data_IF_347922003442
#
_entry.id   IF_347922003442
#
_cell.length_a   1.000
_cell.length_b   1.000
_cell.length_c   1.000
_cell.angle_alpha   90.00
_cell.angle_beta   90.00
_cell.angle_gamma   90.00
#
_symmetry.space_group_name_H-M   'P 1'
#
loop_
_entity.id
_entity.type
_entity.pdbx_description
1 polymer ?
#
# COMPACT_ATOMS: atom_id res chain seq x y z
N UNK A 1 35.00 27.40 -11.84
CA UNK A 1 35.58 26.25 -11.84
C UNK A 1 35.40 25.71 -10.35
N UNK A 2 34.92 24.19 -10.09
CA UNK A 2 34.77 23.98 -9.14
C UNK A 2 35.69 22.54 -9.01
N UNK A 3 36.60 22.15 -7.91
CA UNK A 3 37.73 21.33 -8.32
C UNK A 3 36.99 20.32 -8.59
N UNK A 4 38.13 19.32 -9.60
CA UNK A 4 37.71 17.57 -9.94
C UNK A 4 37.20 16.87 -8.51
N UNK A 5 37.79 17.18 -7.47
CA UNK A 5 37.79 16.34 -6.38
C UNK A 5 36.39 16.76 -6.08
N UNK A 6 35.50 17.73 -6.21
CA UNK A 6 34.44 17.47 -5.78
C UNK A 6 33.11 17.09 -6.21
N UNK A 7 33.57 16.66 -7.34
CA UNK A 7 32.58 15.58 -7.95
C UNK A 7 32.29 13.99 -8.72
N UNK A 8 33.63 13.52 -7.36
CA UNK A 8 33.89 12.42 -7.51
C UNK A 8 33.34 11.66 -6.10
N UNK A 9 32.45 10.46 -6.52
CA UNK A 9 31.26 9.71 -5.83
C UNK A 9 32.50 9.07 -4.50
N UNK A 10 31.94 9.68 -3.44
CA UNK A 10 32.53 8.35 -2.06
C UNK A 10 32.59 6.72 -2.36
N UNK A 11 33.03 5.99 -1.73
CA UNK A 11 32.92 4.85 -2.15
C UNK A 11 31.55 4.25 -1.73
N UNK A 12 30.68 4.55 -0.35
CA UNK A 12 29.16 4.13 -0.15
C UNK A 12 28.68 4.70 -1.53
N UNK A 13 28.77 5.82 -2.14
CA UNK A 13 27.72 6.32 -3.24
C UNK A 13 28.07 5.42 -4.37
N UNK A 14 29.14 5.40 -4.74
CA UNK A 14 29.11 4.42 -5.84
C UNK A 14 28.45 2.71 -5.71
N UNK A 15 29.05 2.47 -4.44
CA UNK A 15 28.00 1.15 -4.51
C UNK A 15 26.17 1.04 -4.60
N UNK A 16 25.88 2.42 -4.14
CA UNK A 16 24.41 3.09 -3.81
C UNK A 16 24.13 2.77 -5.24
N UNK A 17 24.67 3.61 -6.05
CA UNK A 17 24.54 4.08 -7.52
C UNK A 17 24.55 3.08 -8.27
N UNK A 18 25.92 2.27 -8.18
CA UNK A 18 25.64 0.60 -9.08
C UNK A 18 24.23 0.08 -8.56
N UNK A 19 23.42 0.02 -7.36
CA UNK A 19 22.69 -0.91 -6.81
C UNK A 19 21.38 -0.53 -7.47
N UNK A 20 21.02 1.23 -7.42
CA UNK A 20 19.96 1.82 -8.28
C UNK A 20 19.91 1.22 -9.64
N UNK A 21 21.11 1.44 -10.52
CA UNK A 21 21.40 1.24 -11.72
C UNK A 21 20.86 -0.43 -11.95
N UNK A 22 21.33 -1.30 -11.03
CA UNK A 22 20.48 -2.76 -11.21
C UNK A 22 19.34 -2.85 -11.17
N UNK A 23 18.10 -2.03 -9.62
CA UNK A 23 17.21 -1.94 -9.51
C UNK A 23 16.08 -1.31 -10.67
N UNK A 24 16.37 -0.42 -11.45
CA UNK A 24 16.33 0.41 -12.03
C UNK A 24 15.58 -0.86 -13.57
N UNK A 25 16.65 -1.13 -13.96
CA UNK A 25 16.82 -2.12 -15.59
C UNK A 25 16.10 -3.81 -15.02
N UNK A 26 16.07 -3.82 -13.57
CA UNK A 26 16.05 -5.32 -13.22
C UNK A 26 15.03 -5.65 -12.36
N UNK A 27 14.28 -4.81 -11.91
CA UNK A 27 13.04 -4.62 -11.17
C UNK A 27 11.96 -3.45 -11.49
N UNK A 28 12.84 -2.34 -11.27
CA UNK A 28 11.44 -1.05 -11.46
C UNK A 28 10.89 -0.97 -13.04
N UNK A 29 12.03 -1.26 -13.87
CA UNK A 29 11.18 -0.92 -15.57
C UNK A 29 10.41 -2.06 -16.11
N UNK A 30 11.13 -3.83 -15.67
CA UNK A 30 9.89 -4.82 -15.91
C UNK A 30 8.45 -4.43 -14.61
N UNK A 31 8.79 -3.76 -13.72
CA UNK A 31 7.16 -3.53 -12.71
C UNK A 31 6.27 -2.54 -13.61
N UNK A 32 6.87 -1.52 -13.74
CA UNK A 32 6.50 -0.25 -14.21
C UNK A 32 5.33 -0.76 -15.76
N UNK A 33 6.22 -1.53 -16.73
CA UNK A 33 5.64 -2.27 -17.48
C UNK A 33 4.45 -2.88 -17.46
N UNK A 34 4.56 -4.15 -16.27
CA UNK A 34 3.75 -4.89 -15.98
C UNK A 34 2.53 -3.69 -15.65
N UNK A 35 2.51 -2.39 -14.77
CA UNK A 35 1.26 -1.44 -14.58
C UNK A 35 0.95 -1.10 -16.04
N UNK A 36 1.37 -0.82 -16.75
CA UNK A 36 1.00 0.15 -17.97
C UNK A 36 0.71 -0.53 -18.52
N UNK A 37 0.59 -1.74 -18.39
CA UNK A 37 0.05 -2.86 -19.25
C UNK A 37 -1.27 -3.55 -18.52
N UNK A 38 -1.26 -3.29 -17.30
CA UNK A 38 -2.27 -3.66 -16.87
C UNK A 38 -3.22 -3.09 -16.43
N UNK A 39 -4.59 -3.21 -16.99
CA UNK A 39 -5.81 -2.61 -16.12
C UNK A 39 -6.19 -4.19 -15.90
N UNK A 40 -6.31 -4.62 -14.78
CA UNK A 40 -6.47 -5.79 -14.15
C UNK A 40 -6.44 -5.84 -12.58
N UNK A 41 -7.05 -4.91 -11.75
CA UNK A 41 -6.88 -5.43 -10.33
C UNK A 41 -6.03 -4.49 -9.20
N UNK A 42 -6.29 -3.54 -9.24
CA UNK A 42 -6.17 -3.03 -7.80
C UNK A 42 -6.92 -2.01 -7.48
N UNK A 43 -8.05 -2.56 -7.08
CA UNK A 43 -8.98 -1.61 -7.06
C UNK A 43 -10.23 -2.93 -6.72
N UNK A 44 -11.18 -3.06 -5.21
CA UNK A 44 -12.35 -4.28 -5.35
C UNK A 44 -12.94 -4.55 -6.71
N UNK A 45 -13.35 -5.28 -7.54
CA UNK A 45 -13.78 -5.50 -8.78
C UNK A 45 -15.26 -5.18 -8.25
N UNK A 46 -16.43 -4.18 -8.10
CA UNK A 46 -17.93 -4.07 -8.60
C UNK A 46 -17.85 -3.91 -9.56
N UNK A 47 -18.69 -5.44 -10.18
CA UNK A 47 -19.45 -6.10 -11.48
C UNK A 47 -20.55 -4.89 -11.68
N UNK A 48 -20.43 -4.10 -13.02
CA UNK A 48 -21.37 -3.28 -13.46
C UNK A 48 -21.28 -4.34 -15.06
N UNK A 49 -22.25 -4.75 -16.01
CA UNK A 49 -22.19 -4.46 -17.14
C UNK A 49 -22.30 -3.64 -18.17
N UNK A 50 -21.73 -3.60 -19.10
CA UNK A 50 -21.62 -2.32 -19.59
C UNK A 50 -20.86 -3.24 -21.23
N UNK A 51 -21.60 -3.36 -22.30
CA UNK A 51 -21.02 -3.49 -23.45
C UNK A 51 -21.09 -2.27 -24.24
N UNK A 52 -19.35 -2.21 -24.54
CA UNK A 52 -18.78 -0.62 -25.14
C UNK A 52 -17.16 -1.31 -25.36
N UNK A 53 -16.81 -1.62 -27.07
CA UNK A 53 -15.18 -1.59 -26.78
C UNK A 53 -15.23 -0.30 -26.24
N UNK A 54 -14.16 0.45 -25.31
CA UNK A 54 -13.36 1.25 -25.32
C UNK A 54 -12.12 0.77 -25.55
N UNK A 55 -11.11 1.74 -25.78
CA UNK A 55 -9.92 1.73 -26.33
C UNK A 55 -9.33 1.37 -24.71
N UNK A 56 -8.74 0.49 -24.29
CA UNK A 56 -8.10 0.51 -23.10
C UNK A 56 -7.23 1.65 -22.78
N UNK A 57 -7.73 2.55 -21.53
CA UNK A 57 -6.85 3.90 -21.23
C UNK A 57 -5.31 3.27 -21.02
N UNK A 58 -4.54 3.43 -21.38
CA UNK A 58 -2.91 3.46 -20.76
C UNK A 58 -2.76 4.41 -19.72
N UNK A 59 -2.30 3.72 -18.63
CA UNK A 59 -1.85 4.20 -17.43
C UNK A 59 -0.52 5.18 -17.63
N UNK A 60 -1.09 6.47 -18.15
CA UNK A 60 -0.31 7.62 -18.75
C UNK A 60 0.77 7.92 -17.20
N UNK A 61 0.28 8.15 -16.50
CA UNK A 61 1.11 8.13 -15.40
C UNK A 61 2.80 7.40 -15.41
N UNK A 62 2.74 5.79 -15.25
CA UNK A 62 3.26 4.85 -15.55
C UNK A 62 3.84 4.88 -16.91
N UNK A 63 3.21 5.55 -18.03
CA UNK A 63 4.05 5.55 -19.25
C UNK A 63 5.19 6.86 -18.94
N UNK A 64 4.82 7.66 -18.49
CA UNK A 64 5.65 8.75 -18.34
C UNK A 64 6.88 8.10 -17.25
N UNK A 65 6.66 7.60 -16.09
CA UNK A 65 7.96 6.91 -15.50
C UNK A 65 8.88 5.98 -16.84
N UNK A 66 8.36 5.51 -17.34
CA UNK A 66 8.69 4.40 -18.51
C UNK A 66 10.06 5.54 -19.28
N UNK A 67 9.10 5.77 -19.65
CA UNK A 67 10.19 7.12 -20.87
C UNK A 67 10.38 8.12 -20.22
N UNK A 68 10.48 8.01 -18.16
CA UNK A 68 11.83 9.01 -18.18
C UNK A 68 13.05 8.18 -17.64
N UNK A 69 12.86 6.73 -17.28
CA UNK A 69 13.86 5.86 -17.04
C UNK A 69 14.23 5.70 -18.23
N UNK A 70 14.24 5.26 -19.02
CA UNK A 70 14.58 4.78 -20.76
C UNK A 70 15.62 5.75 -20.81
N UNK A 71 14.99 7.30 -20.71
CA UNK A 71 15.85 8.78 -21.41
C UNK A 71 17.22 8.83 -20.78
N UNK A 72 16.80 8.31 -19.60
CA UNK A 72 18.13 8.32 -18.49
C UNK A 72 19.02 6.93 -19.15
N UNK A 73 18.77 5.79 -18.86
CA UNK A 73 19.23 4.69 -19.63
C UNK A 73 20.07 5.00 -20.68
N UNK A 74 19.34 5.60 -21.84
CA UNK A 74 19.63 6.08 -23.28
C UNK A 74 21.44 7.31 -23.49
N UNK A 75 20.53 8.43 -22.41
CA UNK A 75 21.79 9.28 -22.07
C UNK A 75 23.14 8.80 -21.42
N UNK A 76 23.13 7.54 -20.68
CA UNK A 76 23.87 7.10 -19.55
C UNK A 76 24.91 6.32 -20.81
N UNK A 77 24.09 5.23 -21.56
CA UNK A 77 25.27 4.28 -22.67
C UNK A 77 25.48 5.27 -23.69
N UNK A 78 24.62 6.43 -23.79
CA UNK A 78 25.29 7.27 -24.99
C UNK A 78 26.40 7.92 -24.22
N UNK A 79 26.84 8.31 -22.97
CA UNK A 79 28.04 8.68 -22.60
C UNK A 79 28.89 7.81 -22.35
N UNK A 80 28.84 6.38 -22.56
CA UNK A 80 29.98 5.27 -22.23
C UNK A 80 30.15 5.27 -24.25
N UNK A 81 29.05 5.37 -25.09
CA UNK A 81 29.76 5.45 -26.28
C UNK A 81 28.36 5.93 -27.33
N UNK A 82 28.74 6.78 -28.33
CA UNK A 82 27.36 7.07 -28.67
C UNK A 82 26.39 6.41 -29.61
N UNK A 83 27.02 5.38 -30.08
CA UNK A 83 26.46 4.49 -30.72
C UNK A 83 25.48 3.63 -30.31
N UNK A 84 25.71 3.72 -28.80
CA UNK A 84 24.71 3.32 -27.43
C UNK A 84 23.15 3.65 -27.01
N UNK A 85 22.91 5.49 -27.94
CA UNK A 85 22.44 6.30 -27.22
C UNK A 85 21.11 5.86 -28.12
N UNK A 86 20.76 5.06 -29.52
CA UNK A 86 19.92 4.27 -29.86
C UNK A 86 19.08 3.12 -29.41
N UNK A 87 19.85 2.56 -28.24
CA UNK A 87 19.51 1.01 -27.75
C UNK A 87 18.36 1.60 -27.23
N UNK A 88 17.23 0.37 -26.91
CA UNK A 88 15.97 0.00 -26.68
C UNK A 88 16.24 0.18 -25.25
N UNK A 89 16.00 0.38 -24.49
CA UNK A 89 15.86 0.22 -22.66
C UNK A 89 16.80 -0.72 -22.33
N UNK A 90 16.59 -2.01 -22.49
CA UNK A 90 16.57 -3.41 -21.67
C UNK A 90 19.07 -3.40 -22.19
N UNK A 91 18.77 -3.26 -23.19
CA UNK A 91 20.09 -3.33 -24.43
C UNK A 91 20.94 -2.30 -23.89
N UNK A 92 20.36 -1.28 -23.38
CA UNK A 92 21.50 0.18 -22.81
C UNK A 92 21.79 -0.15 -21.58
N UNK A 93 20.80 -0.65 -20.78
CA UNK A 93 21.21 -1.37 -19.47
C UNK A 93 22.29 -2.09 -19.27
N UNK A 94 21.91 -3.12 -19.81
CA UNK A 94 23.24 -4.02 -20.27
C UNK A 94 24.34 -3.54 -20.89
N UNK A 95 24.31 -2.99 -21.69
CA UNK A 95 25.61 -2.16 -21.69
C UNK A 95 25.98 -1.67 -20.75
N UNK A 96 25.07 -0.66 -20.44
CA UNK A 96 25.87 0.30 -18.53
C UNK A 96 26.41 -0.87 -17.74
N UNK A 97 25.64 -2.03 -17.34
CA UNK A 97 26.10 -3.01 -16.46
C UNK A 97 27.35 -3.82 -16.67
N UNK A 98 27.62 -3.38 -18.45
CA UNK A 98 29.15 -4.23 -18.46
C UNK A 98 29.82 -2.87 -18.24
N UNK A 99 29.60 -1.77 -18.38
CA UNK A 99 30.74 -0.94 -18.25
C UNK A 99 30.79 -0.25 -17.17
N UNK A 100 30.54 -1.09 -15.99
CA UNK A 100 30.56 -0.73 -14.49
C UNK A 100 31.90 0.49 -14.14
N UNK A 101 32.91 0.17 -14.65
CA UNK A 101 34.26 1.21 -13.95
C UNK A 101 34.33 2.07 -14.93
N UNK A 102 33.85 2.38 -16.10
CA UNK A 102 33.23 4.05 -16.96
C UNK A 102 32.28 4.47 -16.18
N UNK A 103 30.77 4.32 -16.10
CA UNK A 103 30.42 4.56 -15.39
C UNK A 103 30.02 5.33 -14.02
N UNK A 104 31.34 4.52 -13.27
CA UNK A 104 31.33 5.01 -11.78
C UNK A 104 32.28 5.97 -11.63
N UNK A 105 32.91 6.41 -12.89
CA UNK A 105 34.47 7.21 -12.99
C UNK A 105 33.97 8.55 -14.04
N UNK A 106 32.73 8.48 -14.41
CA UNK A 106 32.73 9.52 -15.06
C UNK A 106 32.81 10.72 -14.52
N UNK A 107 33.37 12.26 -15.10
CA UNK A 107 33.25 13.12 -14.27
C UNK A 107 31.61 13.58 -14.11
N UNK A 108 30.68 13.45 -14.59
CA UNK A 108 29.77 13.34 -14.38
C UNK A 108 28.73 12.48 -13.43
N UNK A 109 29.56 11.60 -12.76
CA UNK A 109 28.65 10.55 -11.87
C UNK A 109 27.92 11.07 -11.02
N UNK A 110 28.15 12.27 -10.18
CA UNK A 110 27.65 12.84 -9.06
C UNK A 110 26.42 13.50 -9.24
N UNK A 111 26.08 13.97 -10.15
CA UNK A 111 24.96 14.93 -11.17
C UNK A 111 24.18 13.26 -11.66
N UNK A 112 24.80 12.42 -12.11
CA UNK A 112 24.06 11.16 -12.76
C UNK A 112 23.31 10.63 -11.86
N UNK A 113 23.81 10.17 -10.53
CA UNK A 113 23.82 9.62 -9.22
C UNK A 113 22.31 10.50 -9.05
N UNK A 114 22.83 11.58 -8.30
CA UNK A 114 21.32 12.57 -8.37
C UNK A 114 20.42 12.25 -8.93
N UNK A 115 20.35 12.57 -10.32
CA UNK A 115 19.36 12.34 -11.05
C UNK A 115 18.68 11.20 -10.79
N UNK A 116 19.24 9.76 -10.93
CA UNK A 116 19.16 8.61 -10.61
C UNK A 116 17.82 8.14 -9.54
N UNK A 117 18.71 8.89 -8.21
CA UNK A 117 18.06 8.57 -7.04
C UNK A 117 16.58 9.09 -6.73
N UNK A 118 16.38 10.60 -7.42
CA UNK A 118 15.04 11.21 -8.48
C UNK A 118 13.85 10.13 -8.60
N UNK A 119 14.74 9.56 -10.13
CA UNK A 119 13.67 8.50 -10.84
C UNK A 119 13.18 7.86 -9.49
N UNK A 120 14.48 6.75 -9.21
CA UNK A 120 14.13 5.46 -8.28
C UNK A 120 12.94 5.76 -7.37
N UNK A 121 13.56 6.96 -6.68
CA UNK A 121 12.55 7.60 -5.77
C UNK A 121 10.67 7.54 -6.35
N UNK A 122 10.68 8.03 -7.85
CA UNK A 122 9.24 8.53 -8.39
C UNK A 122 8.92 7.26 -8.75
N UNK A 123 9.60 6.07 -9.15
CA UNK A 123 9.07 4.85 -9.58
C UNK A 123 8.85 4.07 -8.51
N UNK A 124 9.52 4.00 -7.09
CA UNK A 124 9.23 3.48 -5.93
C UNK A 124 7.41 3.80 -5.51
N UNK A 125 7.30 5.28 -5.23
CA UNK A 125 5.82 5.76 -5.07
C UNK A 125 4.95 5.45 -5.86
N UNK A 126 5.45 4.91 -7.28
CA UNK A 126 4.03 4.39 -8.46
C UNK A 126 4.28 3.02 -8.05
N UNK A 127 5.38 2.28 -7.79
CA UNK A 127 5.62 0.48 -7.32
C UNK A 127 4.59 0.16 -6.22
N UNK A 128 5.05 0.76 -5.20
CA UNK A 128 4.51 0.77 -3.79
C UNK A 128 2.98 1.17 -3.68
N UNK A 129 1.63 0.24 -3.51
CA UNK A 129 0.61 0.16 -3.33
C UNK A 129 0.70 1.48 -2.11
N UNK A 130 -0.26 2.63 -2.17
CA UNK A 130 -0.85 3.45 -1.42
C UNK A 130 -0.87 1.75 -0.23
N UNK A 131 -0.90 1.31 1.17
CA UNK A 131 -1.69 0.59 1.62
C UNK A 131 -2.85 1.38 1.98
N UNK A 132 -4.06 0.59 1.64
CA UNK A 132 -5.27 1.90 2.15
C UNK A 132 -5.39 1.23 3.78
N UNK A 133 -5.26 2.70 3.91
CA UNK A 133 -5.60 3.28 5.06
C UNK A 133 -6.96 2.10 5.68
N UNK A 134 -6.97 1.53 6.74
CA UNK A 134 -7.96 0.73 7.66
C UNK A 134 -8.46 1.23 8.67
N UNK A 135 -9.57 1.42 9.38
CA UNK A 135 -10.05 1.78 10.16
C UNK A 135 -9.46 0.53 11.66
N UNK A 136 -8.91 0.95 12.35
CA UNK A 136 -8.26 -0.37 13.47
C UNK A 136 -8.91 0.24 14.66
N UNK A 137 -9.88 1.18 15.05
CA UNK A 137 -10.51 1.14 16.18
C UNK A 137 -10.85 3.10 16.63
N UNK A 138 -10.51 3.06 17.95
CA UNK A 138 -10.98 4.42 18.09
C UNK A 138 -9.39 4.80 19.66
N UNK A 139 -9.00 5.72 19.09
CA UNK A 139 -8.00 6.03 20.70
C UNK A 139 -8.28 5.69 21.63
N UNK A 140 -7.74 5.13 22.51
CA UNK A 140 -8.37 4.76 24.05
C UNK A 140 -8.25 5.70 25.03
N UNK A 141 -7.63 6.84 24.79
CA UNK A 141 -7.46 8.21 25.32
C UNK A 141 -8.18 9.43 25.05
N UNK A 142 -9.08 9.08 24.06
CA UNK A 142 -9.71 10.51 23.36
C UNK A 142 -10.88 10.44 22.61
N UNK A 143 -11.31 8.83 21.99
CA UNK A 143 -11.91 8.05 21.02
C UNK A 143 -11.67 8.88 19.62
N UNK A 144 -11.07 9.55 19.25
CA UNK A 144 -10.65 9.91 18.15
C UNK A 144 -10.57 8.71 16.63
N UNK A 145 -11.41 8.89 15.89
CA UNK A 145 -10.77 7.23 14.91
C UNK A 145 -9.84 7.13 14.23
N UNK A 146 -9.46 5.79 14.56
CA UNK A 146 -7.97 5.30 14.43
C UNK A 146 -7.83 4.68 13.46
N UNK A 147 -7.27 5.27 11.66
CA UNK A 147 -6.52 4.72 10.42
C UNK A 147 -5.38 4.46 10.71
N UNK A 148 -5.10 2.88 10.14
CA UNK A 148 -3.39 2.81 9.88
C UNK A 148 -3.48 2.10 8.88
N UNK A 149 -2.30 1.78 8.31
CA UNK A 149 -2.17 0.61 7.52
C UNK A 149 -2.04 -1.12 8.39
N UNK A 150 -2.91 -1.81 7.22
CA UNK A 150 -3.13 -3.26 8.10
C UNK A 150 -1.46 -3.91 8.37
N UNK A 151 -0.20 -3.18 8.50
CA UNK A 151 1.08 -3.66 8.99
C UNK A 151 1.49 -2.74 9.81
N UNK A 152 0.64 -1.54 10.29
CA UNK A 152 1.50 -0.77 11.35
C UNK A 152 1.43 -1.17 12.94
N UNK A 153 2.30 -1.43 13.73
CA UNK A 153 2.52 -2.19 14.98
C UNK A 153 2.34 -1.16 15.87
N UNK A 154 2.68 0.38 15.01
CA UNK A 154 2.07 1.46 16.44
C UNK A 154 1.27 2.70 15.82
N UNK A 155 0.42 3.41 16.68
CA UNK A 155 -0.41 4.37 15.88
C UNK A 155 -0.19 5.53 17.07
N UNK A 156 -0.34 6.96 16.38
CA UNK A 156 -0.37 8.32 17.32
C UNK A 156 -1.80 8.85 16.68
N UNK A 157 -2.25 9.12 17.38
CA UNK A 157 -3.53 9.90 17.60
C UNK A 157 -3.41 11.15 17.21
N UNK A 158 -3.57 11.52 16.20
CA UNK A 158 -3.65 13.46 15.48
C UNK A 158 -4.34 14.06 16.63
N UNK A 159 -5.26 14.25 17.62
CA UNK A 159 -5.86 14.41 18.49
C UNK A 159 -5.30 14.67 19.86
N UNK A 160 -5.51 13.72 20.50
CA UNK A 160 -4.73 13.90 22.23
C UNK A 160 -3.10 13.54 21.75
N UNK A 161 -2.30 13.32 20.97
CA UNK A 161 -1.09 12.43 20.62
C UNK A 161 -0.85 11.38 21.58
N UNK A 162 -1.87 10.93 22.27
CA UNK A 162 -1.40 9.47 22.52
C UNK A 162 -0.69 8.84 21.55
N UNK A 163 -0.07 7.98 22.46
CA UNK A 163 1.01 6.52 21.52
C UNK A 163 1.24 5.62 22.18
N UNK A 164 0.76 4.53 21.00
CA UNK A 164 0.64 3.10 21.51
C UNK A 164 1.03 2.32 20.63
N UNK A 165 0.31 0.59 20.84
CA UNK A 165 0.65 -0.31 19.73
C UNK A 165 -0.83 -0.47 19.15
N UNK A 166 -0.52 -0.46 17.61
CA UNK A 166 -2.17 -0.71 17.22
C UNK A 166 -3.04 -2.19 17.60
N UNK A 167 -2.40 -2.73 18.53
CA UNK A 167 -2.81 -4.05 18.89
C UNK A 167 -3.56 -3.63 20.44
N UNK A 168 -2.83 -2.33 20.98
CA UNK A 168 -3.58 -1.89 22.46
C UNK A 168 -4.71 -1.25 21.54
N UNK A 169 -4.94 -0.39 20.85
CA UNK A 169 -5.78 -0.06 19.86
C UNK A 169 -7.48 -0.66 19.67
N UNK A 170 -7.05 -1.68 19.14
CA UNK A 170 -7.86 -2.32 18.95
C UNK A 170 -8.26 -3.51 20.28
N UNK A 171 -7.81 -3.77 21.25
CA UNK A 171 -7.74 -4.39 22.52
C UNK A 171 -8.97 -3.71 23.31
N UNK A 172 -8.32 -2.60 23.45
CA UNK A 172 -9.26 -1.77 24.55
C UNK A 172 -10.58 -1.44 23.23
N UNK A 173 -10.88 -1.71 22.48
CA UNK A 173 -11.96 -1.55 21.24
C UNK A 173 -12.58 -2.77 22.05
N UNK A 174 -11.98 -3.97 21.88
CA UNK A 174 -12.56 -5.53 22.38
C UNK A 174 -12.81 -5.34 23.83
N UNK A 175 -12.22 -4.98 24.66
CA UNK A 175 -12.72 -4.83 26.04
C UNK A 175 -14.00 -3.78 26.30
N UNK A 176 -14.11 -2.98 25.36
CA UNK A 176 -15.36 -1.90 25.74
C UNK A 176 -16.45 -2.65 25.14
N UNK A 177 -16.59 -3.34 24.12
CA UNK A 177 -17.57 -4.42 23.58
C UNK A 177 -17.58 -5.00 24.38
N UNK A 178 -17.31 -6.26 25.00
CA UNK A 178 -17.54 -6.97 26.20
C UNK A 178 -17.70 -6.48 27.25
N UNK A 179 -17.91 -5.10 27.43
CA UNK A 179 -19.00 -4.49 28.86
C UNK A 179 -20.24 -3.95 27.89
N UNK A 180 -20.75 -4.24 27.01
CA UNK A 180 -21.99 -3.56 26.19
C UNK A 180 -22.34 -4.56 26.11
N UNK A 181 -23.77 -4.59 26.52
CA UNK A 181 -25.08 -5.43 25.93
C UNK A 181 -25.98 -4.62 25.11
N UNK A 182 -26.53 -5.23 23.90
CA UNK A 182 -28.04 -4.47 23.15
C UNK A 182 -29.11 -5.26 22.89
N UNK A 183 -30.09 -4.87 23.32
CA UNK A 183 -31.25 -5.48 23.52
C UNK A 183 -32.05 -5.22 21.83
N UNK A 184 -32.43 -6.29 21.26
CA UNK A 184 -32.99 -5.87 19.57
C UNK A 184 -32.94 -6.81 18.88
N UNK A 185 -33.24 -6.79 17.93
CA UNK A 185 -33.21 -7.73 16.99
C UNK A 185 -32.23 -8.16 15.73
N UNK A 186 -31.62 -8.99 15.31
CA UNK A 186 -30.69 -9.25 14.67
C UNK A 186 -30.30 -8.74 13.31
N UNK A 187 -31.07 -7.41 12.99
CA UNK A 187 -31.33 -6.39 12.29
C UNK A 187 -30.99 -5.41 12.83
N UNK A 188 -31.36 -4.99 14.09
CA UNK A 188 -30.67 -3.53 14.96
C UNK A 188 -30.00 -4.03 15.39
N UNK A 189 -29.15 -4.80 15.89
CA UNK A 189 -28.18 -5.26 16.18
C UNK A 189 -26.97 -4.88 14.82
N UNK A 190 -27.14 -5.43 14.35
CA UNK A 190 -26.53 -5.31 12.95
C UNK A 190 -26.41 -3.49 12.63
N UNK A 191 -27.44 -2.99 12.78
CA UNK A 191 -27.18 -1.39 12.64
C UNK A 191 -26.95 -0.61 13.76
N UNK A 192 -26.31 -1.19 14.44
CA UNK A 192 -25.87 -0.49 15.75
C UNK A 192 -24.64 -0.96 15.69
N UNK A 193 -24.19 -2.15 15.68
CA UNK A 193 -22.33 -2.22 14.86
C UNK A 193 -22.21 -1.47 13.71
N UNK A 194 -23.19 -1.43 13.06
CA UNK A 194 -22.42 -0.61 11.81
C UNK A 194 -22.30 0.97 12.06
N UNK A 195 -22.79 1.77 13.17
CA UNK A 195 -23.02 2.71 13.69
C UNK A 195 -21.44 2.81 14.61
N UNK A 196 -20.76 2.28 14.60
CA UNK A 196 -19.58 1.87 15.39
C UNK A 196 -18.28 1.18 14.75
N UNK A 197 -18.96 1.15 12.89
CA UNK A 197 -17.99 0.65 12.12
C UNK A 197 -18.06 -0.63 12.24
N UNK A 198 -18.24 -1.22 12.85
CA UNK A 198 -18.28 -2.75 12.71
C UNK A 198 -19.27 -3.47 12.18
N UNK A 199 -18.74 -3.97 10.44
CA UNK A 199 -19.44 -4.67 9.75
C UNK A 199 -20.00 -5.62 9.94
N UNK A 200 -21.34 -5.96 9.98
CA UNK A 200 -21.83 -7.63 10.38
C UNK A 200 -23.05 -7.49 9.66
N UNK A 201 -23.59 -8.41 9.09
CA UNK A 201 -25.17 -8.59 8.61
C UNK A 201 -25.47 -9.44 9.18
N UNK A 202 -27.38 -8.98 9.58
CA UNK A 202 -28.44 -9.59 10.25
C UNK A 202 -28.08 -11.12 9.78
N UNK A 203 -28.19 -11.73 8.65
CA UNK A 203 -27.93 -12.99 7.91
C UNK A 203 -26.86 -13.81 9.08
N UNK A 204 -26.02 -13.00 9.38
CA UNK A 204 -24.73 -14.19 10.32
C UNK A 204 -25.28 -13.95 11.73
N UNK A 205 -25.47 -13.07 12.00
CA UNK A 205 -26.19 -12.87 13.76
C UNK A 205 -27.33 -14.12 13.53
N UNK A 206 -28.08 -13.78 12.76
CA UNK A 206 -28.88 -15.34 12.73
C UNK A 206 -28.67 -16.73 12.40
N UNK A 207 -27.74 -16.81 11.74
CA UNK A 207 -27.10 -18.26 10.94
C UNK A 207 -26.30 -18.66 12.88
N UNK A 208 -25.53 -17.54 13.68
CA UNK A 208 -24.55 -18.16 14.54
C UNK A 208 -25.47 -18.79 15.90
N UNK A 209 -26.99 -17.56 15.71
CA UNK A 209 -27.59 -17.70 16.82
C UNK A 209 -28.69 -19.69 16.27
N UNK A 210 -28.51 -19.32 15.51
CA UNK A 210 -29.65 -20.75 14.85
C UNK A 210 -28.44 -21.90 15.05
N UNK A 211 -26.98 -22.19 14.75
CA UNK A 211 -26.16 -22.81 14.81
C UNK A 211 -25.78 -23.12 16.62
N UNK A 212 -26.41 -22.35 16.95
CA UNK A 212 -26.01 -22.29 18.81
C UNK A 212 -24.30 -21.73 19.06
N UNK A 213 -23.63 -20.92 17.90
CA UNK A 213 -22.41 -20.34 18.43
C UNK A 213 -22.49 -18.94 18.60
N UNK A 214 -23.70 -18.26 19.05
CA UNK A 214 -23.66 -17.07 19.25
C UNK A 214 -24.62 -16.93 20.59
N UNK A 215 -23.98 -17.01 21.93
CA UNK A 215 -25.14 -16.83 23.17
C UNK A 215 -25.86 -15.39 22.78
N UNK A 216 -27.54 -15.73 23.19
CA UNK A 216 -28.02 -14.50 23.42
C UNK A 216 -29.50 -14.87 24.18
N UNK A 217 -29.60 -13.87 25.17
CA UNK A 217 -31.20 -14.24 26.21
C UNK A 217 -32.02 -13.96 25.39
N UNK A 218 -32.88 -15.13 25.21
CA UNK A 218 -34.38 -14.67 24.41
C UNK A 218 -35.32 -13.48 25.60
N UNK A 219 -35.60 -11.98 24.89
CA UNK A 219 -36.47 -11.57 25.87
C UNK A 219 -38.05 -11.88 25.89
N UNK A 220 -39.13 -11.05 25.68
CA UNK A 220 -40.21 -11.61 26.08
C UNK A 220 -41.00 -11.29 24.80
N UNK A 221 -40.74 -10.68 23.85
CA UNK A 221 -40.67 -9.99 22.71
C UNK A 221 -40.58 -11.17 21.94
N UNK A 222 -41.08 -11.61 20.55
CA UNK A 222 -40.60 -12.43 19.52
C UNK A 222 -39.42 -12.22 18.23
N UNK A 223 -38.10 -12.77 18.54
CA UNK A 223 -37.19 -12.86 17.90
C UNK A 223 -36.28 -11.64 18.55
N UNK A 224 -36.25 -10.97 19.34
CA UNK A 224 -35.48 -10.21 19.90
C UNK A 224 -34.52 -11.19 21.05
N UNK A 225 -33.38 -10.25 21.50
CA UNK A 225 -32.58 -11.25 22.11
C UNK A 225 -32.00 -10.00 22.83
N UNK A 226 -31.21 -10.43 24.26
CA UNK A 226 -30.19 -9.52 24.40
C UNK A 226 -28.84 -10.17 23.91
N UNK A 227 -27.95 -9.15 23.21
CA UNK A 227 -26.73 -10.04 23.10
C UNK A 227 -25.51 -9.10 23.72
N UNK A 228 -24.35 -9.55 24.04
CA UNK A 228 -23.03 -9.34 24.37
C UNK A 228 -22.35 -8.85 23.04
N UNK A 229 -22.02 -7.66 22.87
CA UNK A 229 -21.40 -7.29 21.65
C UNK A 229 -20.16 -7.54 21.03
N UNK A 230 -19.28 -7.62 22.13
CA UNK A 230 -17.67 -8.60 22.62
C UNK A 230 -17.94 -9.72 21.64
N UNK A 231 -18.90 -10.49 22.26
CA UNK A 231 -19.24 -11.79 21.71
C UNK A 231 -19.32 -11.86 20.08
N UNK A 232 -20.40 -10.84 19.43
CA UNK A 232 -20.31 -10.61 18.40
C UNK A 232 -19.14 -10.42 17.13
N UNK A 233 -18.49 -9.96 18.25
CA UNK A 233 -17.20 -9.56 17.02
C UNK A 233 -16.19 -10.48 17.45
N UNK A 234 -16.09 -11.04 18.32
CA UNK A 234 -15.31 -12.55 18.25
C UNK A 234 -15.59 -13.46 17.52
N UNK A 235 -16.80 -13.51 16.77
CA UNK A 235 -17.63 -14.54 16.33
C UNK A 235 -17.29 -13.85 14.73
N UNK A 236 -16.90 -12.21 14.01
CA UNK A 236 -16.03 -12.02 13.16
C UNK A 236 -14.85 -12.40 13.04
N UNK A 237 -13.81 -11.60 14.28
CA UNK A 237 -12.80 -12.32 13.79
C UNK A 237 -12.33 -13.78 13.85
N UNK A 238 -13.37 -14.80 13.93
CA UNK A 238 -12.86 -15.82 14.07
C UNK A 238 -13.15 -17.03 12.00
N UNK A 239 -14.02 -15.74 11.65
CA UNK A 239 -15.06 -16.63 10.71
C UNK A 239 -14.42 -15.90 9.36
N UNK A 240 -13.54 -14.59 9.40
CA UNK A 240 -13.33 -14.17 7.97
C UNK A 240 -11.89 -14.45 7.94
#
# INVERSE_FOLDING_TARGET
>A
MKPASANMLCQNCRETYWTLIRQLGHVQLPALRSIMLRQASIGTTEHAPGRGNAPLPINTRAQDLIADSEAWLAEQAGKIRAAYAGYAWRKAWYAIISNRHTILNMSTAADDYANLQRIVRRNEQALTPEEAMVIIGSCPKCGHQATSTPQAETWACPDCKWQGGVQAVKAERDNKLWQLEYTGKPIEVARYLAKMDIHCTSSQIRQWLTRGKLHATPTKHKGEYVFNLGEITAMLDCHN
#
